data_IF_507022332349
#
_entry.id   IF_507022332349
#
_cell.length_a   1.000
_cell.length_b   1.000
_cell.length_c   1.000
_cell.angle_alpha   90.00
_cell.angle_beta   90.00
_cell.angle_gamma   90.00
#
_symmetry.space_group_name_H-M   'P 1'
#
loop_
_entity.id
_entity.type
_entity.pdbx_description
1 polymer ?
#
# COMPACT_ATOMS: atom_id res chain seq x y z
N UNK A 1 -27.36 -2.03 11.54
CA UNK A 1 -25.92 -1.51 12.80
C UNK A 1 -24.83 -0.60 11.91
N UNK A 2 -25.35 0.94 12.26
CA UNK A 2 -24.51 2.00 11.36
C UNK A 2 -22.59 0.85 11.79
N UNK A 3 -21.89 0.61 10.37
CA UNK A 3 -20.55 0.41 10.78
C UNK A 3 -20.30 2.31 11.14
N UNK A 4 -19.95 2.59 12.72
CA UNK A 4 -19.08 3.70 13.05
C UNK A 4 -17.51 3.20 12.75
N UNK A 5 -17.58 4.03 11.38
CA UNK A 5 -15.81 4.30 10.67
C UNK A 5 -15.46 4.92 12.08
N UNK A 6 -13.89 4.03 12.50
CA UNK A 6 -12.91 4.60 13.85
C UNK A 6 -12.78 6.17 13.18
N UNK A 7 -12.60 7.10 13.87
CA UNK A 7 -12.63 8.61 13.71
C UNK A 7 -11.02 8.53 12.80
N UNK A 8 -11.08 8.93 11.47
CA UNK A 8 -10.67 9.21 10.76
C UNK A 8 -9.11 9.90 10.74
N UNK A 9 -7.79 9.36 11.32
CA UNK A 9 -7.18 10.06 11.67
C UNK A 9 -5.62 10.54 10.16
N UNK A 10 -5.29 11.34 10.04
CA UNK A 10 -4.28 11.14 9.09
C UNK A 10 -3.41 9.83 8.71
N UNK A 11 -2.89 9.35 9.64
CA UNK A 11 -2.45 7.86 9.76
C UNK A 11 -3.20 6.68 9.32
N UNK A 12 -4.09 6.63 9.63
CA UNK A 12 -5.43 5.74 8.91
C UNK A 12 -5.73 5.93 7.90
N UNK A 13 -5.87 7.12 7.38
CA UNK A 13 -6.03 7.83 5.97
C UNK A 13 -5.16 7.13 4.87
N UNK A 14 -3.58 7.42 5.16
CA UNK A 14 -2.74 7.67 4.11
C UNK A 14 -2.46 5.29 4.25
N UNK A 15 -2.51 4.99 5.63
CA UNK A 15 -2.86 3.33 5.06
C UNK A 15 -3.45 2.96 4.46
N UNK A 16 -5.29 3.61 4.71
CA UNK A 16 -5.93 3.19 3.69
C UNK A 16 -5.35 3.17 2.50
N UNK A 17 -4.98 4.70 1.78
CA UNK A 17 -4.66 4.97 0.53
C UNK A 17 -3.94 4.07 0.03
N UNK A 18 -2.26 3.73 0.59
CA UNK A 18 -1.83 2.32 0.25
C UNK A 18 -2.52 1.17 0.09
N UNK A 19 -2.93 1.02 0.97
CA UNK A 19 -3.66 -0.72 0.77
C UNK A 19 -4.72 -0.60 -0.31
N UNK A 20 -5.09 0.62 -0.72
CA UNK A 20 -5.93 0.57 -2.15
C UNK A 20 -4.86 0.53 -3.04
N UNK A 21 -3.76 1.27 -3.41
CA UNK A 21 -2.68 1.31 -3.98
C UNK A 21 -2.56 0.15 -4.98
N UNK A 22 -1.87 -0.25 -3.60
CA UNK A 22 -1.25 -2.01 -3.75
C UNK A 22 -2.19 -2.84 -5.15
N UNK A 23 -3.30 -2.93 -5.02
CA UNK A 23 -3.79 -3.71 -6.21
C UNK A 23 -3.93 -3.01 -7.50
N UNK A 24 -3.93 -1.48 -7.33
CA UNK A 24 -3.66 -0.34 -8.55
C UNK A 24 -2.33 -0.79 -9.50
N UNK A 25 -1.53 -0.60 -8.51
CA UNK A 25 -0.15 -1.34 -9.14
C UNK A 25 -0.04 -2.29 -9.63
N UNK A 26 -0.37 -3.60 -8.77
CA UNK A 26 -0.34 -4.74 -9.32
C UNK A 26 -1.17 -4.83 -10.05
N UNK A 27 -2.54 -4.26 -10.46
CA UNK A 27 -2.59 -4.76 -12.44
C UNK A 27 -2.29 -3.56 -13.45
N UNK A 28 -1.82 -2.54 -12.77
CA UNK A 28 -0.84 -1.83 -14.16
C UNK A 28 0.20 -2.63 -14.23
N UNK A 29 0.80 -3.18 -13.62
CA UNK A 29 2.21 -3.62 -13.82
C UNK A 29 2.25 -5.10 -14.98
N UNK A 30 0.29 -5.85 -14.38
CA UNK A 30 0.41 -7.10 -15.11
C UNK A 30 0.13 -6.90 -16.31
N UNK A 31 -0.78 -5.64 -16.44
CA UNK A 31 -1.39 -5.05 -17.91
C UNK A 31 -0.08 -4.45 -18.78
N UNK A 32 0.74 -4.35 -18.13
CA UNK A 32 2.03 -3.76 -18.82
C UNK A 32 1.53 -1.64 -19.05
N UNK A 33 0.78 -1.35 -18.30
CA UNK A 33 0.10 0.20 -18.68
C UNK A 33 1.10 0.94 -17.17
N UNK A 34 1.58 0.33 -16.63
CA UNK A 34 2.87 1.69 -15.46
C UNK A 34 4.11 0.42 -15.92
N UNK A 35 4.95 1.24 -16.41
CA UNK A 35 6.87 1.34 -16.42
C UNK A 35 6.97 0.82 -14.76
N UNK A 36 7.76 -0.09 -14.27
CA UNK A 36 8.75 -0.38 -13.10
C UNK A 36 8.87 0.82 -12.55
N UNK A 37 9.68 1.81 -12.94
CA UNK A 37 10.08 3.10 -12.24
C UNK A 37 8.86 3.68 -12.07
N UNK A 38 7.60 3.69 -12.68
CA UNK A 38 6.02 4.79 -11.95
C UNK A 38 5.73 3.30 -10.95
N UNK A 39 5.75 2.55 -11.43
CA UNK A 39 5.36 1.49 -10.22
C UNK A 39 5.76 1.48 -8.73
N UNK A 40 7.38 2.04 -8.88
CA UNK A 40 7.84 1.68 -7.77
C UNK A 40 7.94 3.25 -7.02
N UNK A 41 7.88 4.26 -7.90
CA UNK A 41 7.18 5.16 -7.14
C UNK A 41 6.20 5.75 -6.57
N UNK A 42 5.62 4.94 -6.83
CA UNK A 42 3.88 4.83 -6.15
C UNK A 42 4.35 3.69 -5.25
N UNK A 43 5.15 3.02 -5.12
CA UNK A 43 5.61 1.72 -4.04
C UNK A 43 6.59 2.59 -2.85
N UNK A 44 7.01 3.45 -3.08
CA UNK A 44 7.81 4.75 -2.66
C UNK A 44 6.22 5.33 -1.08
N UNK A 45 5.58 5.83 -1.95
CA UNK A 45 4.49 6.20 -0.91
C UNK A 45 3.93 4.71 0.49
N UNK A 46 3.48 3.94 -0.16
CA UNK A 46 3.05 2.88 0.36
C UNK A 46 3.97 2.55 1.40
N UNK A 47 5.32 2.29 0.95
CA UNK A 47 6.63 1.99 1.56
C UNK A 47 6.16 2.80 2.86
N UNK A 48 6.55 3.92 2.85
CA UNK A 48 6.77 5.25 3.83
C UNK A 48 5.62 5.04 4.86
N UNK A 49 4.58 4.75 4.56
CA UNK A 49 3.15 4.42 5.49
C UNK A 49 3.61 3.78 6.08
N UNK A 50 4.59 2.82 5.83
CA UNK A 50 4.48 1.66 6.75
C UNK A 50 5.99 1.64 7.80
N UNK A 51 6.66 3.00 7.72
CA UNK A 51 8.11 2.69 8.17
C UNK A 51 7.86 3.57 9.99
N UNK A 52 6.78 3.86 9.83
CA UNK A 52 6.44 4.35 12.01
C UNK A 52 5.61 2.93 12.90
N UNK A 53 5.89 2.83 13.99
CA UNK A 53 5.30 1.95 14.66
C UNK A 53 3.81 2.31 15.35
N UNK A 54 2.63 1.63 14.73
CA UNK A 54 1.32 2.15 15.12
C UNK A 54 0.83 1.32 16.76
N UNK A 55 0.46 2.47 17.55
CA UNK A 55 -0.71 1.96 18.55
C UNK A 55 -1.78 1.38 17.95
N UNK A 56 -2.45 2.14 17.17
CA UNK A 56 -3.97 1.65 16.93
C UNK A 56 -3.88 0.39 16.27
N UNK A 57 -5.01 -0.80 16.82
CA UNK A 57 -4.69 -2.11 16.03
C UNK A 57 -5.66 -1.92 14.62
N UNK A 58 -6.48 -0.52 14.16
CA UNK A 58 -6.58 -0.74 12.80
C UNK A 58 -5.56 -0.58 11.76
N UNK A 59 -4.80 0.70 12.56
CA UNK A 59 -3.84 1.02 11.35
C UNK A 59 -2.72 -0.29 11.56
N UNK A 60 -2.44 -0.72 12.73
CA UNK A 60 -1.57 -2.02 12.86
C UNK A 60 -1.91 -2.87 11.33
N UNK A 61 -3.31 -3.11 11.28
CA UNK A 61 -3.54 -4.28 10.91
C UNK A 61 -3.37 -3.52 8.91
N UNK A 62 -3.62 -2.48 8.75
CA UNK A 62 -3.79 -1.70 7.78
C UNK A 62 -2.29 -1.64 7.60
N UNK A 63 -1.03 -1.03 8.27
CA UNK A 63 -0.09 -1.68 7.38
C UNK A 63 0.78 -2.79 7.35
N UNK A 64 0.05 -4.28 8.00
CA UNK A 64 0.58 -5.17 7.76
C UNK A 64 0.07 -5.88 6.51
N UNK A 65 -1.17 -5.53 5.49
CA UNK A 65 -1.63 -5.63 4.36
C UNK A 65 -0.95 -4.64 3.72
N UNK A 66 -0.29 -3.46 3.59
CA UNK A 66 0.31 -2.97 2.70
C UNK A 66 1.54 -3.67 2.63
N UNK A 67 2.35 -3.86 4.28
CA UNK A 67 3.79 -4.59 3.76
C UNK A 67 3.50 -6.26 2.75
N UNK A 68 2.68 -6.76 3.23
CA UNK A 68 2.25 -8.26 2.15
C UNK A 68 2.03 -7.43 0.89
N UNK A 69 1.38 -6.67 0.54
CA UNK A 69 1.50 -6.50 -0.95
C UNK A 69 2.66 -5.61 -2.00
N UNK A 70 3.68 -4.79 -0.25
CA UNK A 70 4.88 -4.64 -1.18
C UNK A 70 5.71 -5.92 -1.27
N UNK A 71 5.47 -6.44 -0.37
CA UNK A 71 6.77 -8.16 -0.64
C UNK A 71 5.99 -8.66 -2.29
N UNK A 72 4.95 -8.58 -2.23
CA UNK A 72 4.22 -9.33 -3.76
C UNK A 72 4.57 -8.24 -5.15
N UNK A 73 4.79 -7.59 -4.77
CA UNK A 73 5.13 -6.60 -6.07
C UNK A 73 6.49 -6.70 -6.25
N UNK A 74 7.39 -7.11 -5.57
CA UNK A 74 9.02 -6.97 -5.58
C UNK A 74 9.63 -7.74 -6.54
N UNK A 75 8.87 -8.82 -6.62
CA UNK A 75 9.18 -10.02 -7.98
C UNK A 75 8.95 -9.20 -9.14
N UNK A 76 7.91 -8.83 -9.40
CA UNK A 76 7.58 -7.98 -10.71
C UNK A 76 8.20 -6.45 -10.83
N UNK A 77 8.68 -6.00 -9.90
CA UNK A 77 9.35 -4.88 -10.11
C UNK A 77 11.00 -4.89 -10.40
N UNK A 78 11.41 -6.03 -9.94
CA UNK A 78 12.78 -6.74 -9.89
C UNK A 78 12.84 -6.95 -11.42
N UNK A 79 11.86 -8.00 -11.88
CA UNK A 79 11.93 -8.82 -13.18
C UNK A 79 11.53 -7.50 -14.23
N UNK A 80 10.68 -6.25 -14.21
CA UNK A 80 10.77 -5.24 -15.00
C UNK A 80 11.67 -4.71 -15.10
N UNK A 81 13.03 -4.57 -14.63
CA UNK A 81 13.71 -3.28 -14.59
C UNK A 81 14.94 -3.81 -15.61
#
# INVERSE_FOLDING_TARGET
MSRQIPPATPEINRLRAAAALIPIIEAGLAASRFSAERAELMASFCEWTTQKPYDDPEAIRLAERVRHGLQRMRLPLDEAR
#
